data_IF_999321714451
#
_entry.id   IF_999321714451
#
_cell.length_a   1.000
_cell.length_b   1.000
_cell.length_c   1.000
_cell.angle_alpha   90.00
_cell.angle_beta   90.00
_cell.angle_gamma   90.00
#
_symmetry.space_group_name_H-M   'P 1'
#
loop_
_entity.id
_entity.type
_entity.pdbx_description
1 polymer ?
#
# COMPACT_ATOMS: atom_id res chain seq x y z
N UNK A 1 -7.89 7.78 -10.34
CA UNK A 1 -6.96 6.51 -10.05
C UNK A 1 -6.58 5.65 -8.89
N UNK A 2 -6.78 4.40 -8.84
CA UNK A 2 -6.71 3.85 -7.56
C UNK A 2 -5.05 3.87 -6.89
N UNK A 3 -5.64 3.98 -5.09
CA UNK A 3 -4.71 3.93 -4.48
C UNK A 3 -4.63 2.22 -3.57
N UNK A 4 -3.69 2.26 -2.64
CA UNK A 4 -3.36 0.86 -2.33
C UNK A 4 -4.77 0.80 -0.92
N UNK A 5 -5.11 2.13 -0.72
CA UNK A 5 -6.12 2.86 0.59
C UNK A 5 -7.47 2.22 -0.30
N UNK A 6 -7.34 1.78 -0.97
CA UNK A 6 -9.03 1.42 -1.54
C UNK A 6 -8.93 -0.13 -2.25
N UNK A 7 -8.19 -0.42 -2.02
CA UNK A 7 -7.85 -1.86 -2.64
C UNK A 7 -8.87 -2.39 -1.57
N UNK A 8 -9.75 -3.50 -1.99
CA UNK A 8 -10.20 -4.35 -1.26
C UNK A 8 -10.29 -5.41 -0.19
N UNK A 9 -10.45 -5.70 0.67
CA UNK A 9 -9.92 -6.84 1.68
C UNK A 9 -9.57 -8.37 0.88
N UNK A 10 -8.32 -9.11 0.85
CA UNK A 10 -8.57 -10.24 -0.22
C UNK A 10 -8.32 -10.47 -1.83
N UNK A 11 -8.05 -8.80 -2.14
CA UNK A 11 -7.78 -8.80 -3.18
C UNK A 11 -6.20 -8.76 -3.37
N UNK A 12 -5.68 -9.15 -4.87
CA UNK A 12 -3.96 -8.48 -4.99
C UNK A 12 -4.07 -7.36 -5.94
N UNK A 13 -3.12 -6.63 -5.86
CA UNK A 13 -2.95 -5.31 -6.72
C UNK A 13 -1.45 -5.45 -6.93
N UNK A 14 -1.41 -4.59 -8.26
CA UNK A 14 -0.17 -4.54 -8.80
C UNK A 14 0.57 -2.77 -8.46
N UNK A 15 1.79 -2.58 -7.80
CA UNK A 15 1.71 -1.12 -7.40
C UNK A 15 2.23 -0.91 -8.43
N UNK A 16 1.60 0.45 -9.02
CA UNK A 16 1.79 1.34 -10.20
C UNK A 16 3.15 2.33 -10.26
N UNK A 17 2.76 2.96 -9.12
CA UNK A 17 3.96 3.87 -9.11
C UNK A 17 3.62 4.60 -7.26
N UNK A 18 4.79 4.11 -6.66
CA UNK A 18 4.91 5.32 -5.32
C UNK A 18 4.87 6.87 -5.50
N UNK A 19 3.73 7.75 -4.91
CA UNK A 19 4.18 9.09 -4.72
C UNK A 19 4.47 9.09 -3.44
N UNK A 20 4.53 10.73 -2.77
CA UNK A 20 5.17 11.17 -1.76
C UNK A 20 6.47 11.07 -2.22
N UNK A 21 7.06 11.96 -0.70
CA UNK A 21 8.36 12.74 -1.14
C UNK A 21 9.66 11.71 0.14
N UNK A 22 10.65 11.86 -0.54
CA UNK A 22 11.31 11.59 0.44
C UNK A 22 11.75 10.41 1.29
N UNK A 23 11.55 11.05 2.98
CA UNK A 23 11.73 9.75 3.76
C UNK A 23 10.24 8.88 3.58
N UNK A 24 9.18 9.26 3.51
CA UNK A 24 7.91 8.07 3.33
C UNK A 24 8.08 7.41 2.25
N UNK A 25 8.84 8.06 0.68
CA UNK A 25 8.87 6.71 -0.22
C UNK A 25 9.44 5.93 -0.23
N UNK A 26 11.17 6.67 0.51
CA UNK A 26 11.88 5.28 0.62
C UNK A 26 11.69 4.76 1.96
N UNK A 27 10.79 4.96 2.76
CA UNK A 27 10.33 3.88 3.47
C UNK A 27 9.66 2.95 3.13
N UNK A 28 8.76 3.33 2.30
CA UNK A 28 7.47 2.17 1.32
C UNK A 28 8.11 1.20 1.06
N UNK A 29 9.66 1.86 0.22
CA UNK A 29 10.60 1.31 -0.92
C UNK A 29 11.36 0.10 -0.05
N UNK A 30 11.86 0.55 1.78
CA UNK A 30 12.75 -0.36 2.28
C UNK A 30 11.67 -1.44 2.63
N UNK A 31 10.49 -1.21 2.74
CA UNK A 31 9.68 -2.45 3.43
C UNK A 31 9.36 -3.61 1.69
N UNK A 32 9.90 -2.84 0.96
CA UNK A 32 10.03 -4.09 -0.09
C UNK A 32 8.64 -3.63 -1.21
N UNK A 33 7.84 -2.64 -0.86
CA UNK A 33 6.74 -2.46 -1.76
C UNK A 33 7.57 -1.55 -3.08
N UNK A 34 7.92 -1.70 -3.89
CA UNK A 34 8.42 -0.93 -5.49
C UNK A 34 7.55 -1.37 -6.33
N UNK A 35 7.38 -0.62 -7.46
CA UNK A 35 7.03 -0.54 -8.74
C UNK A 35 6.76 -1.66 -9.15
N UNK A 36 5.77 -2.34 -9.66
CA UNK A 36 5.65 -3.72 -10.34
C UNK A 36 5.66 -4.86 -9.29
N UNK A 37 5.58 -4.04 -7.84
CA UNK A 37 5.44 -5.30 -7.03
C UNK A 37 3.73 -5.57 -7.15
N UNK A 38 3.83 -7.22 -6.41
CA UNK A 38 2.15 -7.42 -5.94
C UNK A 38 2.15 -7.46 -4.81
N UNK A 39 0.87 -6.52 -3.87
CA UNK A 39 0.38 -6.67 -2.59
C UNK A 39 -0.60 -7.08 -2.56
N UNK A 40 -0.87 -8.45 -1.07
CA UNK A 40 -2.66 -8.74 -1.39
C UNK A 40 -2.63 -8.31 0.18
N UNK A 41 -3.79 -7.52 -0.04
CA UNK A 41 -4.63 -6.83 0.96
C UNK A 41 -5.31 -8.22 2.25
N UNK A 42 -4.67 -8.28 3.03
CA UNK A 42 -5.08 -9.25 4.11
C UNK A 42 -6.49 -8.32 4.92
N UNK A 43 -6.20 -7.51 5.45
CA UNK A 43 -7.02 -7.11 6.33
C UNK A 43 -7.02 -5.63 6.43
N UNK A 44 -8.32 -4.75 6.48
CA UNK A 44 -8.42 -3.57 6.79
C UNK A 44 -9.02 -3.08 8.24
N UNK A 45 -8.02 -2.21 9.23
CA UNK A 45 -9.08 -2.08 10.28
C UNK A 45 -10.37 -0.90 9.94
N UNK A 46 -11.58 -1.20 10.98
CA UNK A 46 -12.67 -0.61 10.81
C UNK A 46 -12.61 0.97 9.94
N UNK A 47 -11.29 1.76 10.38
CA UNK A 47 -11.45 3.10 9.90
C UNK A 47 -10.52 3.73 8.63
N UNK A 48 -9.77 1.83 8.30
CA UNK A 48 -9.14 2.11 6.92
C UNK A 48 -7.79 2.37 7.61
N UNK A 49 -7.38 2.12 9.13
CA UNK A 49 -5.90 2.36 9.74
C UNK A 49 -5.63 1.44 10.72
N UNK A 50 -4.64 1.08 10.72
CA UNK A 50 -3.80 0.41 9.47
C UNK A 50 -4.29 -0.45 8.47
N UNK A 51 -3.97 -0.86 7.64
CA UNK A 51 -4.04 -1.46 6.04
C UNK A 51 -2.92 -2.91 6.33
N UNK A 52 -3.45 -3.90 6.71
CA UNK A 52 -2.69 -5.42 6.24
C UNK A 52 -2.06 -5.59 4.97
N UNK A 53 -1.08 -5.40 4.62
CA UNK A 53 -0.82 -6.24 2.99
C UNK A 53 0.16 -7.17 3.76
N UNK A 54 -0.12 -8.35 2.92
CA UNK A 54 0.88 -9.65 2.79
C UNK A 54 1.34 -9.88 4.62
N UNK A 55 2.48 -9.36 4.57
CA UNK A 55 2.75 -9.16 6.06
C UNK A 55 3.39 -8.31 7.16
N UNK A 56 3.19 -7.05 6.23
CA UNK A 56 3.62 -6.03 6.39
C UNK A 56 2.10 -5.12 7.06
N UNK A 57 2.18 -3.89 7.72
CA UNK A 57 1.07 -2.99 8.37
C UNK A 57 1.36 -1.65 7.76
N UNK A 58 0.51 -1.10 7.17
CA UNK A 58 0.54 0.52 6.66
C UNK A 58 -0.24 0.82 7.56
N UNK A 59 0.02 2.38 7.52
CA UNK A 59 -0.88 3.37 8.22
C UNK A 59 -1.29 3.75 6.57
N UNK A 60 -3.06 4.03 6.69
CA UNK A 60 -3.69 4.75 5.83
C UNK A 60 -3.42 5.89 5.36
N UNK A 61 -2.42 6.87 5.69
CA UNK A 61 -0.96 7.81 4.95
C UNK A 61 -0.25 6.92 3.88
N UNK A 62 0.55 6.06 4.31
CA UNK A 62 1.18 5.69 3.62
C UNK A 62 0.19 4.53 2.05
N UNK A 63 -0.51 3.93 2.32
CA UNK A 63 -1.81 3.31 1.51
C UNK A 63 -1.69 4.10 0.44
N UNK A 64 -2.15 5.57 1.15
CA UNK A 64 -2.83 6.58 -0.19
C UNK A 64 -1.38 7.26 -1.19
N UNK A 65 -0.28 7.17 -0.73
CA UNK A 65 0.87 7.29 -1.79
C UNK A 65 1.44 6.17 -2.65
N UNK A 66 0.65 4.97 -2.66
CA UNK A 66 0.83 3.93 -3.60
C UNK A 66 -0.81 3.46 -4.35
N UNK A 67 0.27 4.36 -5.46
CA UNK A 67 -0.80 3.98 -7.08
C UNK A 67 -0.95 2.62 -7.30
N UNK A 68 -2.24 1.88 -7.32
CA UNK A 68 -1.83 0.71 -7.66
C UNK A 68 -3.14 0.51 -9.25
N UNK A 69 -2.54 -0.50 -9.89
CA UNK A 69 -3.25 -0.99 -11.46
C UNK A 69 -4.15 -1.28 -11.24
#
# INVERSE_FOLDING_TARGET
MATLKEAKIGSTVTVKKLNGTGAVKRRIMDMGITKGVEVHVRKVAPLGDPIEVTELSLRKADAEMIETV
#
